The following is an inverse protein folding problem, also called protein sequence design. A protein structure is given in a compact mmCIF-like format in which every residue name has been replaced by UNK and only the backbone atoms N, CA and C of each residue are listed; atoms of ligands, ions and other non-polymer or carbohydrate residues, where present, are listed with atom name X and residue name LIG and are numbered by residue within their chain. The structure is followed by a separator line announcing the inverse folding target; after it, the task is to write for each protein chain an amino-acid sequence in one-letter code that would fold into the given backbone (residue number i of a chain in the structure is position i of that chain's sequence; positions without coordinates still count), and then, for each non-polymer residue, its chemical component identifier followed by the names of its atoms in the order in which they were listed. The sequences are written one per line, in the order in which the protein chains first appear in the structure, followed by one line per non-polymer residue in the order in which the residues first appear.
data_IF_129273929854
#
_entry.id   IF_129273929854
#
_cell.length_a   1.000
_cell.length_b   1.000
_cell.length_c   1.000
_cell.angle_alpha   90.00
_cell.angle_beta   90.00
_cell.angle_gamma   90.00
#
_symmetry.space_group_name_H-M   'P 1'
#
loop_
_entity.id
_entity.type
_entity.pdbx_description
1 polymer ?
#
# COMPACT_ATOMS: atom_id res chain seq x y z
N UNK A 1 4.26 1.63 -2.89
CA UNK A 1 3.45 0.95 -3.76
C UNK A 1 2.87 -0.83 -3.71
N UNK A 2 3.46 -1.49 -2.64
CA UNK A 2 3.22 -2.79 -2.40
C UNK A 2 1.49 -3.22 -2.40
N UNK A 3 0.76 -1.88 -1.50
CA UNK A 3 -0.67 -2.29 -0.69
C UNK A 3 -1.59 -2.03 -2.40
N UNK A 4 -1.31 -1.58 -2.95
CA UNK A 4 -2.11 -1.13 -4.48
C UNK A 4 -1.66 -2.17 -5.24
N UNK A 5 -0.32 -2.98 -5.35
CA UNK A 5 -0.48 -4.19 -6.12
C UNK A 5 -0.99 -5.25 -5.22
N UNK A 6 -1.47 -5.42 -4.29
CA UNK A 6 -1.62 -6.02 -3.64
C UNK A 6 -3.67 -6.15 -3.50
N UNK A 7 -3.97 -4.79 -3.41
CA UNK A 7 -5.11 -4.95 -3.73
C UNK A 7 -5.54 -4.89 -5.26
N UNK A 8 -4.97 -4.76 -6.37
CA UNK A 8 -4.86 -5.07 -8.17
C UNK A 8 -4.87 -6.68 -8.11
N UNK A 9 -4.12 -7.45 -7.23
CA UNK A 9 -4.21 -8.91 -7.44
C UNK A 9 -5.87 -9.15 -6.46
N UNK A 10 -5.81 -8.91 -5.74
CA UNK A 10 -7.75 -9.26 -5.18
C UNK A 10 -8.40 -9.00 -5.80
N UNK A 11 -8.63 -8.00 -6.46
CA UNK A 11 -9.53 -7.64 -7.70
C UNK A 11 -9.52 -8.60 -8.67
N UNK A 12 -8.73 -8.96 -9.06
CA UNK A 12 -8.28 -9.66 -10.20
C UNK A 12 -8.51 -11.22 -10.27
N UNK A 13 -8.00 -11.80 -9.03
CA UNK A 13 -8.21 -12.82 -8.53
C UNK A 13 -9.65 -13.00 -7.92
N UNK A 14 -10.04 -12.37 -7.49
CA UNK A 14 -11.69 -12.40 -6.86
C UNK A 14 -12.60 -12.07 -7.85
N UNK A 15 -12.08 -11.43 -9.27
CA UNK A 15 -12.77 -11.65 -10.50
C UNK A 15 -12.93 -12.89 -11.09
N UNK A 16 -12.03 -13.43 -11.27
CA UNK A 16 -11.90 -14.59 -11.95
C UNK A 16 -12.30 -15.56 -11.23
N UNK A 17 -12.44 -16.23 -9.94
CA UNK A 17 -13.08 -16.39 -9.13
C UNK A 17 -14.84 -16.08 -9.31
N UNK A 18 -15.05 -15.26 -9.14
CA UNK A 18 -16.68 -14.88 -9.69
C UNK A 18 -17.10 -15.46 -11.29
N UNK A 19 -15.87 -15.00 -12.02
CA UNK A 19 -16.54 -15.56 -13.36
C UNK A 19 -16.28 -17.28 -13.77
N UNK A 20 -15.75 -18.13 -12.86
CA UNK A 20 -15.57 -19.36 -12.69
C UNK A 20 -16.71 -19.97 -12.02
N UNK A 21 -17.04 -19.46 -10.99
CA UNK A 21 -18.15 -20.08 -10.10
C UNK A 21 -19.70 -19.84 -10.21
N UNK A 22 -19.74 -18.39 -11.62
CA UNK A 22 -20.48 -17.81 -12.23
C UNK A 22 -20.77 -19.05 -13.44
N UNK A 23 -19.95 -19.20 -14.31
CA UNK A 23 -20.11 -20.61 -15.15
C UNK A 23 -20.81 -21.94 -14.71
N UNK A 24 -19.83 -22.12 -13.81
CA UNK A 24 -20.18 -23.83 -12.55
C UNK A 24 -21.36 -23.81 -11.81
N UNK A 25 -22.15 -22.71 -11.53
CA UNK A 25 -23.44 -22.42 -11.14
C UNK A 25 -24.38 -23.31 -11.66
N UNK A 26 -24.58 -24.16 -12.62
CA UNK A 26 -25.36 -25.56 -12.52
C UNK A 26 -25.05 -26.53 -11.51
N UNK A 27 -24.09 -26.32 -10.93
CA UNK A 27 -23.39 -27.89 -9.98
C UNK A 27 -23.57 -27.06 -8.71
N UNK A 28 -24.45 -26.04 -8.40
CA UNK A 28 -24.31 -25.39 -7.23
C UNK A 28 -26.00 -25.80 -6.73
N UNK A 29 -25.98 -26.32 -5.53
CA UNK A 29 -27.46 -25.58 -5.09
C UNK A 29 -28.09 -24.46 -4.85
N UNK A 30 -29.45 -24.71 -5.82
CA UNK A 30 -30.42 -23.60 -5.85
C UNK A 30 -30.46 -22.12 -4.92
N UNK A 31 -30.14 -22.64 -3.68
CA UNK A 31 -30.23 -21.61 -3.00
C UNK A 31 -28.92 -20.93 -2.63
N UNK A 32 -27.40 -21.70 -2.57
CA UNK A 32 -25.83 -20.94 -2.73
C UNK A 32 -25.87 -20.63 -4.33
N UNK A 33 -26.38 -20.76 -4.94
CA UNK A 33 -25.99 -20.14 -6.55
C UNK A 33 -26.30 -18.95 -6.91
N UNK A 34 -27.26 -18.77 -5.84
CA UNK A 34 -27.96 -16.86 -5.94
C UNK A 34 -27.05 -16.04 -5.16
N UNK A 35 -26.17 -16.51 -4.25
CA UNK A 35 -26.05 -15.86 -3.06
C UNK A 35 -24.23 -15.82 -3.22
N UNK A 36 -23.54 -16.96 -3.43
CA UNK A 36 -22.02 -17.21 -3.82
C UNK A 36 -21.74 -15.98 -4.55
N UNK A 37 -22.14 -15.99 -5.78
CA UNK A 37 -21.54 -14.94 -6.91
C UNK A 37 -21.47 -13.72 -6.64
N UNK A 38 -22.65 -13.37 -6.15
CA UNK A 38 -22.79 -11.82 -5.21
C UNK A 38 -21.64 -11.39 -4.20
N UNK A 39 -21.75 -12.12 -3.24
CA UNK A 39 -21.30 -12.09 -1.97
C UNK A 39 -19.44 -12.24 -2.52
N UNK A 40 -19.14 -13.20 -3.78
CA UNK A 40 -17.30 -13.03 -4.01
C UNK A 40 -17.40 -11.86 -4.56
N UNK A 41 -18.19 -11.70 -5.85
CA UNK A 41 -18.14 -9.94 -6.16
C UNK A 41 -18.09 -8.50 -5.08
N UNK A 42 -18.71 -8.21 -4.02
CA UNK A 42 -19.12 -7.52 -3.01
C UNK A 42 -17.29 -7.85 -2.52
N UNK A 43 -16.93 -8.70 -2.12
CA UNK A 43 -15.61 -9.20 -1.57
C UNK A 43 -14.29 -8.40 -2.55
N UNK A 44 -14.40 -9.07 -3.55
CA UNK A 44 -13.66 -8.72 -4.81
C UNK A 44 -13.43 -7.07 -5.03
N UNK A 45 -14.90 -6.52 -4.90
CA UNK A 45 -14.68 -4.77 -5.10
C UNK A 45 -14.19 -4.23 -3.84
N UNK A 46 -15.13 -4.64 -2.77
CA UNK A 46 -14.85 -3.96 -1.51
C UNK A 46 -13.74 -3.64 -0.92
N UNK A 47 -12.90 -5.08 -1.06
CA UNK A 47 -11.55 -5.41 -0.30
C UNK A 47 -10.23 -4.29 -0.92
N UNK A 48 -10.38 -4.60 -1.92
CA UNK A 48 -9.55 -3.52 -2.92
C UNK A 48 -10.17 -2.08 -2.85
N UNK A 49 -10.97 -1.73 -2.80
CA UNK A 49 -11.78 -0.20 -2.53
C UNK A 49 -11.49 0.25 -1.17
N UNK A 50 -11.83 -0.51 -0.14
CA UNK A 50 -11.04 0.07 1.39
C UNK A 50 -9.55 -0.04 1.23
N UNK A 51 -8.78 -0.57 0.66
CA UNK A 51 -7.24 -0.87 0.52
C UNK A 51 -7.12 0.97 -0.10
N UNK A 52 -7.43 0.81 -1.04
CA UNK A 52 -6.74 2.52 -1.87
C UNK A 52 -7.62 3.25 -1.04
N UNK A 53 -9.01 3.39 -0.28
CA UNK A 53 -9.68 4.44 0.77
C UNK A 53 -8.37 4.63 1.58
N UNK A 54 -8.41 3.99 2.51
CA UNK A 54 -7.01 3.87 3.46
C UNK A 54 -5.85 4.03 2.80
N UNK A 55 -5.15 3.79 1.72
CA UNK A 55 -3.75 3.92 1.66
C UNK A 55 -3.90 5.56 1.32
N UNK A 56 -4.11 6.53 1.00
CA UNK A 56 -4.19 7.89 1.45
C UNK A 56 -3.50 8.82 2.48
N UNK A 57 -4.35 7.89 3.47
CA UNK A 57 -3.75 8.55 4.64
C UNK A 57 -2.64 8.15 5.37
N UNK A 58 -1.50 9.07 5.90
CA UNK A 58 -0.24 8.78 6.05
C UNK A 58 0.22 9.51 7.18
N UNK A 59 0.31 8.46 8.21
CA UNK A 59 1.11 9.10 9.74
C UNK A 59 2.68 8.96 9.58
N UNK A 60 2.89 9.82 9.87
CA UNK A 60 4.74 10.84 9.84
C UNK A 60 4.57 11.01 11.30
N UNK A 61 5.83 9.95 11.84
CA UNK A 61 6.24 10.09 13.29
C UNK A 61 6.94 11.35 13.76
N UNK A 62 6.33 11.74 15.02
CA UNK A 62 6.99 12.70 15.23
C UNK A 62 9.15 12.58 15.00
N UNK A 63 9.59 13.59 14.86
CA UNK A 63 10.96 14.09 15.17
C UNK A 63 11.49 12.98 13.50
N UNK A 64 10.56 13.02 12.71
CA UNK A 64 10.65 12.49 10.68
C UNK A 64 9.94 13.37 9.91
N UNK A 65 10.36 13.09 8.71
CA UNK A 65 9.87 13.71 7.61
C UNK A 65 9.35 12.31 6.56
N UNK A 66 8.27 12.80 5.66
CA UNK A 66 7.94 11.44 4.73
C UNK A 66 8.56 12.41 3.54
N UNK A 67 9.29 11.54 2.85
CA UNK A 67 9.80 12.01 1.28
C UNK A 67 9.08 11.49 0.56
N UNK A 68 7.97 12.21 -0.72
CA UNK A 68 7.59 11.86 -1.66
C UNK A 68 8.15 11.29 -2.95
N UNK A 69 7.74 10.34 -2.94
CA UNK A 69 8.52 9.89 -4.32
C UNK A 69 7.73 8.83 -5.44
N UNK A 70 7.45 9.62 -6.35
CA UNK A 70 6.56 9.19 -7.80
C UNK A 70 8.06 8.47 -8.50
N UNK A 71 7.79 6.95 -8.83
CA UNK A 71 8.71 6.87 -10.37
C UNK A 71 9.66 7.25 -10.47
N UNK A 72 10.70 7.21 -9.35
CA UNK A 72 11.76 8.04 -8.71
C UNK A 72 12.08 9.65 -8.87
N UNK A 73 11.32 10.16 -8.83
CA UNK A 73 10.57 11.76 -8.79
C UNK A 73 10.56 11.83 -7.77
N UNK A 74 11.36 12.82 -6.78
CA UNK A 74 11.51 13.08 -5.30
C UNK A 74 10.27 14.50 -5.38
N UNK A 75 9.27 14.88 -4.78
CA UNK A 75 8.55 15.69 -4.65
C UNK A 75 9.28 16.97 -3.78
N UNK A 76 9.42 18.34 -4.23
CA UNK A 76 10.19 19.32 -2.92
C UNK A 76 9.53 19.99 -1.64
N UNK A 77 8.50 19.49 -1.58
CA UNK A 77 7.41 19.41 -0.02
C UNK A 77 7.64 18.17 0.02
N UNK A 78 8.24 18.01 1.24
CA UNK A 78 8.28 16.68 2.54
C UNK A 78 6.57 16.92 3.22
N UNK A 79 6.08 15.38 3.54
CA UNK A 79 5.15 15.45 4.68
C UNK A 79 5.65 15.45 5.83
N UNK A 80 5.15 16.29 6.50
CA UNK A 80 5.74 16.39 8.41
C UNK A 80 4.97 15.94 9.31
N UNK A 81 5.47 15.89 10.48
CA UNK A 81 5.17 14.87 11.58
C UNK A 81 3.47 15.28 11.70
N UNK A 82 2.75 13.98 11.53
CA UNK A 82 1.52 13.79 11.97
C UNK A 82 0.96 13.20 10.61
N UNK A 83 -0.52 13.21 10.74
CA UNK A 83 -1.84 12.71 10.16
C UNK A 83 -1.40 13.70 8.68
N UNK A 84 -1.05 12.82 7.21
CA UNK A 84 -0.98 13.49 6.12
C UNK A 84 -2.03 13.15 5.42
N UNK A 85 -2.80 14.03 4.32
CA UNK A 85 -3.43 13.22 3.56
C UNK A 85 -3.06 13.10 2.25
N UNK A 86 -2.73 11.99 1.30
CA UNK A 86 -1.77 11.76 0.28
C UNK A 86 -3.01 11.72 -0.82
N UNK A 87 -3.29 12.21 -1.38
CA UNK A 87 -4.65 12.60 -2.51
C UNK A 87 -4.20 11.08 -3.64
N UNK A 88 -2.68 11.07 -3.93
CA UNK A 88 -2.35 10.14 -5.08
C UNK A 88 -1.71 8.98 -4.11
N UNK A 89 -2.65 8.00 -4.04
CA UNK A 89 -1.83 6.30 -3.42
C UNK A 89 -0.46 5.67 -4.14
N UNK A 90 -0.48 6.53 -5.05
CA UNK A 90 0.89 5.95 -5.77
C UNK A 90 2.50 6.17 -5.24
N UNK A 91 2.11 7.57 -4.64
CA UNK A 91 3.36 8.54 -3.88
C UNK A 91 4.47 6.64 -3.19
N UNK A 92 5.43 6.34 -3.26
CA UNK A 92 5.88 6.20 -2.40
C UNK A 92 6.70 7.35 -1.23
N UNK A 93 6.20 6.98 0.05
CA UNK A 93 6.82 7.49 1.28
C UNK A 93 7.87 7.12 2.07
N UNK A 94 8.70 7.29 1.58
CA UNK A 94 10.50 7.55 2.64
C UNK A 94 10.30 7.95 3.46
N UNK A 95 10.44 7.02 5.29
CA UNK A 95 10.35 8.03 6.52
C UNK A 95 12.00 8.55 6.82
N UNK A 96 12.19 9.49 6.47
CA UNK A 96 13.56 9.92 6.86
C UNK A 96 13.89 10.59 8.36
N UNK A 97 14.72 10.22 9.24
CA UNK A 97 14.92 11.25 10.62
C UNK A 97 15.56 12.54 10.63
N UNK A 98 14.58 13.23 10.88
CA UNK A 98 14.87 14.90 11.33
C UNK A 98 15.86 15.21 12.72
N UNK A 99 16.03 14.47 13.44
CA UNK A 99 16.84 14.04 14.81
C UNK A 99 18.29 13.84 14.61
N UNK A 100 19.10 14.68 15.54
CA UNK A 100 20.48 14.15 15.32
C UNK A 100 20.97 13.18 15.32
N UNK A 101 21.66 12.50 14.46
CA UNK A 101 22.10 10.85 14.34
C UNK A 101 23.93 11.10 14.86
N UNK A 102 23.93 9.85 15.96
CA UNK A 102 25.52 10.17 15.95
C UNK A 102 26.05 9.03 14.66
N UNK A 103 27.08 9.56 14.51
CA UNK A 103 27.90 9.11 13.23
C UNK A 103 29.09 8.49 13.28
N UNK A 104 29.15 7.07 14.02
CA UNK A 104 30.58 7.09 14.62
C UNK A 104 31.76 6.53 13.41
N UNK A 105 32.19 6.79 12.94
CA UNK A 105 33.36 6.09 11.93
C UNK A 105 34.43 5.89 12.40
N UNK A 106 35.38 4.97 12.58
CA UNK A 106 36.60 4.40 12.83
C UNK A 106 37.46 4.38 12.01
N UNK A 107 38.62 4.94 11.98
CA UNK A 107 39.78 5.32 10.66
C UNK A 107 40.72 4.77 11.54
N UNK A 108 41.73 4.02 11.01
CA UNK A 108 42.75 3.89 11.53
C UNK A 108 43.72 5.11 10.64
N UNK A 109 44.55 5.49 12.12
CA UNK A 109 45.26 6.76 11.83
C UNK A 109 46.84 5.77 11.63
N UNK A 110 47.07 6.08 10.48
CA UNK A 110 48.84 5.84 10.35
C UNK A 110 49.76 7.15 11.11
N UNK A 111 49.87 6.65 12.37
CA UNK A 111 51.23 7.92 13.59
C UNK A 111 52.75 7.64 12.04
N UNK A 112 53.06 9.00 11.30
CA UNK A 112 54.06 9.29 11.10
C UNK A 112 55.26 9.36 12.30
N UNK A 113 56.01 8.44 12.44
CA UNK A 113 57.50 8.76 12.58
C UNK A 113 58.68 9.38 12.36
#
# INVERSE_FOLDING_TARGET
MGKLVFAAIVFVVGYALYVTVQRQRRLLPATLAEIVPRAILAVAIGIPALIVLFSIFRIIPAGQVGVKVLFGEVEPVPLREGLNVVWNPLYDIVIMDTRVQKHTTRYDAASKD
#
